data_IF_262517452428
#
_entry.id   IF_262517452428
#
_cell.length_a   1.000
_cell.length_b   1.000
_cell.length_c   1.000
_cell.angle_alpha   90.00
_cell.angle_beta   90.00
_cell.angle_gamma   90.00
#
_symmetry.space_group_name_H-M   'P 1'
#
loop_
_entity.id
_entity.type
_entity.pdbx_description
1 polymer ?
#
# COMPACT_ATOMS: atom_id res chain seq x y z
N UNK A 1 16.14 7.21 47.53
CA UNK A 1 15.90 5.91 47.44
C UNK A 1 16.14 5.29 46.01
N UNK A 2 16.90 5.14 45.73
CA UNK A 2 16.60 3.88 44.13
C UNK A 2 17.46 2.70 44.42
N UNK A 3 15.93 2.41 43.78
CA UNK A 3 16.27 0.31 43.57
C UNK A 3 17.03 0.50 42.33
N UNK A 4 18.38 -0.42 42.28
CA UNK A 4 19.02 -1.14 41.41
C UNK A 4 18.32 -2.39 41.24
N UNK A 5 17.56 -2.64 40.12
CA UNK A 5 17.31 -3.80 39.54
C UNK A 5 18.35 -4.61 38.74
N UNK A 6 19.26 -5.02 39.09
CA UNK A 6 20.50 -5.83 38.14
C UNK A 6 19.76 -7.22 38.22
N UNK A 7 19.25 -7.53 36.35
CA UNK A 7 18.75 -8.74 35.89
C UNK A 7 19.97 -9.31 35.78
N UNK A 8 20.17 -10.70 36.16
CA UNK A 8 20.98 -11.38 35.96
C UNK A 8 20.14 -12.61 34.57
N UNK A 9 20.78 -12.66 33.68
CA UNK A 9 20.01 -14.15 33.13
C UNK A 9 21.40 -14.54 32.51
N UNK A 10 21.08 -16.03 33.50
CA UNK A 10 22.05 -17.06 32.94
C UNK A 10 21.05 -17.60 31.98
N UNK A 11 21.57 -17.87 30.46
CA UNK A 11 21.02 -18.94 29.88
C UNK A 11 21.69 -19.93 30.25
N UNK A 12 21.04 -21.55 30.37
CA UNK A 12 21.34 -22.52 30.75
C UNK A 12 20.68 -23.15 29.30
N UNK A 13 22.14 -23.78 28.47
CA UNK A 13 21.91 -24.01 26.86
C UNK A 13 21.91 -25.74 27.26
N UNK A 14 21.00 -26.23 27.10
CA UNK A 14 20.77 -28.10 27.15
C UNK A 14 21.13 -28.33 26.01
N UNK A 15 22.25 -28.91 25.98
CA UNK A 15 23.35 -30.06 25.06
C UNK A 15 22.33 -31.33 25.37
N UNK A 16 21.64 -31.95 24.17
CA UNK A 16 21.50 -33.22 23.70
C UNK A 16 22.08 -33.92 22.79
N UNK A 17 23.17 -34.37 23.24
CA UNK A 17 24.14 -35.00 22.33
C UNK A 17 23.62 -36.53 21.46
N UNK A 18 24.04 -36.00 20.04
CA UNK A 18 23.00 -37.24 19.09
C UNK A 18 24.17 -37.05 18.41
N UNK A 19 24.65 -38.81 18.28
CA UNK A 19 26.08 -39.42 17.40
C UNK A 19 25.95 -39.05 15.91
N UNK A 20 26.20 -38.43 15.16
CA UNK A 20 26.48 -39.05 13.60
C UNK A 20 27.60 -38.03 12.60
N UNK A 21 28.80 -38.68 12.32
CA UNK A 21 29.58 -37.88 11.96
C UNK A 21 29.68 -37.18 10.58
N UNK A 22 29.46 -35.36 11.33
CA UNK A 22 29.21 -34.52 9.85
C UNK A 22 30.57 -33.30 10.76
N UNK A 23 31.03 -32.65 9.89
CA UNK A 23 31.94 -31.42 9.79
C UNK A 23 31.24 -30.55 11.04
N UNK A 24 32.06 -29.93 11.45
CA UNK A 24 31.79 -28.80 12.37
C UNK A 24 31.68 -27.70 12.04
N UNK A 25 29.98 -27.46 12.49
CA UNK A 25 29.26 -25.92 12.05
C UNK A 25 29.80 -24.59 12.93
N UNK A 26 31.01 -24.22 11.91
CA UNK A 26 30.94 -23.02 13.06
C UNK A 26 29.70 -22.40 13.00
N UNK A 27 29.20 -21.74 14.03
CA UNK A 27 28.19 -20.89 14.41
C UNK A 27 28.64 -19.48 14.51
N UNK A 28 29.23 -18.74 13.56
CA UNK A 28 29.52 -17.44 14.14
C UNK A 28 28.12 -16.30 14.29
N UNK A 29 27.80 -16.49 15.47
CA UNK A 29 26.68 -15.22 16.00
C UNK A 29 27.59 -13.74 15.41
N UNK A 30 27.24 -13.22 14.85
CA UNK A 30 27.47 -11.43 14.34
C UNK A 30 26.34 -11.15 15.29
N UNK A 31 27.06 -10.16 16.47
CA UNK A 31 25.96 -9.45 17.15
C UNK A 31 25.87 -8.68 16.02
N UNK A 32 24.09 -8.32 16.14
CA UNK A 32 23.79 -7.46 15.48
C UNK A 32 24.00 -6.35 16.23
N UNK A 33 24.15 -4.85 15.44
CA UNK A 33 24.65 -3.49 16.41
C UNK A 33 23.36 -3.59 16.75
N UNK A 34 23.53 -3.11 18.31
CA UNK A 34 22.25 -2.22 18.79
C UNK A 34 21.65 -1.24 18.69
N UNK A 35 20.61 -1.36 17.85
CA UNK A 35 20.00 0.02 17.60
C UNK A 35 19.87 0.76 18.43
N UNK A 36 20.01 2.04 18.28
CA UNK A 36 19.81 2.82 19.24
C UNK A 36 18.48 3.46 20.31
N UNK A 37 18.58 3.15 21.26
CA UNK A 37 17.22 2.95 22.29
C UNK A 37 16.35 4.55 21.77
N UNK A 38 15.61 4.49 21.21
CA UNK A 38 14.17 5.18 21.41
C UNK A 38 14.27 5.76 22.68
N UNK A 39 15.25 7.17 22.82
CA UNK A 39 14.88 8.06 23.95
C UNK A 39 13.48 8.45 24.15
N UNK A 40 12.40 8.04 24.80
CA UNK A 40 10.76 8.53 25.29
C UNK A 40 10.93 10.27 25.95
N UNK A 41 10.60 10.98 25.36
CA UNK A 41 10.65 12.14 26.49
C UNK A 41 10.83 12.11 27.63
N UNK A 42 11.14 12.90 28.41
CA UNK A 42 11.13 12.90 29.86
C UNK A 42 9.70 13.30 30.13
N UNK A 43 8.86 12.83 30.96
CA UNK A 43 7.62 13.03 31.82
C UNK A 43 7.56 14.99 32.09
N UNK A 44 7.23 15.97 31.21
CA UNK A 44 7.26 16.76 31.75
C UNK A 44 7.12 18.14 30.47
N UNK A 45 7.71 17.46 29.31
CA UNK A 45 7.14 18.29 28.04
C UNK A 45 6.06 18.54 27.69
N UNK A 46 5.63 19.93 27.25
CA UNK A 46 4.69 20.67 27.27
C UNK A 46 3.81 19.85 26.19
N UNK A 47 2.43 19.22 26.66
CA UNK A 47 1.65 18.10 25.89
C UNK A 47 0.95 18.87 24.63
N UNK A 48 1.13 20.33 24.96
CA UNK A 48 0.32 21.09 23.70
C UNK A 48 1.36 20.71 22.46
N UNK A 49 2.58 20.53 21.98
CA UNK A 49 2.87 19.88 20.55
C UNK A 49 2.77 18.78 20.33
N UNK A 50 2.46 17.47 21.19
CA UNK A 50 2.60 16.10 20.74
C UNK A 50 1.29 15.13 20.23
N UNK A 51 -0.32 16.69 19.55
CA UNK A 51 -0.97 16.37 18.99
C UNK A 51 -1.05 16.49 17.53
N UNK A 52 0.32 16.61 17.23
CA UNK A 52 0.38 16.31 15.20
C UNK A 52 0.28 14.93 14.88
N UNK A 53 -0.89 14.65 15.54
CA UNK A 53 -1.67 13.26 14.69
C UNK A 53 -2.03 13.00 13.69
N UNK A 54 -1.70 12.60 12.41
CA UNK A 54 -2.12 12.77 11.24
C UNK A 54 -3.90 12.24 11.43
N UNK A 55 -4.67 12.25 10.90
CA UNK A 55 -6.48 12.28 10.39
C UNK A 55 -6.04 10.73 9.62
N UNK A 56 -7.19 10.05 9.74
CA UNK A 56 -7.00 8.87 9.48
C UNK A 56 -7.13 8.69 7.90
N UNK A 57 -7.67 9.54 7.12
CA UNK A 57 -7.54 9.84 5.77
C UNK A 57 -6.00 10.34 5.09
N UNK A 58 -4.95 10.88 5.98
CA UNK A 58 -3.79 11.10 5.66
C UNK A 58 -2.94 9.95 6.22
N UNK A 59 -3.04 9.50 6.88
CA UNK A 59 -2.78 8.23 7.24
C UNK A 59 -2.92 6.87 6.47
N UNK A 60 -3.90 6.59 5.82
CA UNK A 60 -4.08 5.83 5.31
C UNK A 60 -3.39 6.22 3.77
N UNK A 61 -3.96 7.47 3.24
CA UNK A 61 -2.72 7.72 2.06
C UNK A 61 -1.87 7.40 1.85
N UNK A 62 -0.46 8.16 3.06
CA UNK A 62 0.60 7.37 3.33
C UNK A 62 1.14 6.40 3.93
N UNK A 63 0.07 5.50 4.22
CA UNK A 63 -0.13 3.91 4.08
C UNK A 63 0.01 3.51 2.20
N UNK A 64 -0.64 3.79 1.67
CA UNK A 64 -1.07 3.78 0.01
C UNK A 64 0.06 4.14 -0.59
N UNK A 65 0.53 5.52 -0.31
CA UNK A 65 2.07 5.81 -0.65
C UNK A 65 3.09 4.75 -0.54
N UNK A 66 3.47 4.27 0.87
CA UNK A 66 4.60 3.11 0.86
C UNK A 66 4.27 2.09 0.29
N UNK A 67 2.73 1.25 0.00
CA UNK A 67 2.92 0.24 -0.63
C UNK A 67 2.79 0.49 -2.39
N UNK A 68 2.90 2.10 -2.38
CA UNK A 68 3.07 2.27 -4.21
C UNK A 68 4.75 1.82 -4.82
N UNK A 69 5.83 1.99 -3.59
CA UNK A 69 7.25 1.37 -3.84
C UNK A 69 7.58 0.29 -4.12
N UNK A 70 6.51 -0.56 -4.10
CA UNK A 70 6.49 -1.69 -4.37
C UNK A 70 5.85 -2.23 -5.89
N UNK A 71 5.34 -1.05 -6.65
CA UNK A 71 5.06 -1.01 -7.92
C UNK A 71 6.38 -1.71 -9.09
N UNK A 72 5.67 -2.44 -9.75
CA UNK A 72 6.56 -3.54 -10.53
C UNK A 72 6.41 -2.64 -11.96
N UNK A 73 6.09 -1.20 -12.03
CA UNK A 73 5.69 -0.72 -13.52
C UNK A 73 6.03 0.93 -13.11
N UNK A 74 7.07 1.44 -13.70
CA UNK A 74 7.52 2.89 -13.36
C UNK A 74 7.07 4.21 -13.66
N UNK A 75 6.10 3.55 -15.05
CA UNK A 75 5.23 4.34 -15.94
C UNK A 75 3.93 5.29 -15.02
N UNK A 76 3.48 3.90 -13.94
CA UNK A 76 2.63 4.83 -12.65
C UNK A 76 2.70 4.04 -11.40
N UNK A 77 3.47 4.25 -10.54
CA UNK A 77 3.89 3.68 -9.01
C UNK A 77 2.41 4.66 -8.49
N UNK A 78 1.65 3.19 -8.21
CA UNK A 78 0.64 3.90 -7.59
C UNK A 78 0.44 2.62 -6.18
N UNK A 79 -0.49 2.72 -5.15
CA UNK A 79 -0.99 2.04 -4.34
C UNK A 79 -2.14 2.04 -3.80
N UNK A 80 -2.85 1.23 -3.76
CA UNK A 80 -4.14 1.01 -2.89
C UNK A 80 -4.15 0.58 -1.54
N UNK A 81 -4.99 1.13 -0.82
CA UNK A 81 -5.15 -0.24 0.74
C UNK A 81 -6.76 0.14 1.06
N UNK A 82 -7.07 -0.85 1.03
CA UNK A 82 -8.99 -0.77 1.64
C UNK A 82 -8.67 -1.29 2.84
N UNK A 83 -9.70 -0.13 3.72
CA UNK A 83 -10.05 -0.42 5.33
C UNK A 83 -11.22 -0.46 5.67
N UNK A 84 -12.13 -0.82 6.76
CA UNK A 84 -13.10 -0.71 7.53
C UNK A 84 -12.48 -0.78 9.00
N UNK A 85 -13.37 -0.02 9.70
CA UNK A 85 -12.96 0.38 10.98
C UNK A 85 -11.79 0.92 11.21
N UNK A 86 -11.17 1.51 10.65
CA UNK A 86 -10.00 2.07 10.69
C UNK A 86 -8.94 0.75 10.70
N UNK A 87 -8.99 -0.69 10.55
CA UNK A 87 -8.01 -1.43 10.23
C UNK A 87 -8.18 -1.59 8.47
N UNK A 88 -6.70 -2.14 8.37
CA UNK A 88 -6.57 -2.29 6.57
C UNK A 88 -7.09 -3.70 6.56
N UNK A 89 -7.72 -3.87 5.96
CA UNK A 89 -8.55 -5.64 5.03
C UNK A 89 -7.46 -5.58 4.00
N UNK A 90 -6.78 -5.09 3.08
CA UNK A 90 -5.98 -5.11 1.55
C UNK A 90 -5.09 -4.46 1.63
N UNK A 91 -4.18 -4.75 0.74
CA UNK A 91 -3.47 -3.16 -0.13
C UNK A 91 -3.23 -4.21 -1.59
N UNK A 92 -2.98 -3.37 -2.26
CA UNK A 92 -2.41 -3.75 -3.99
C UNK A 92 -1.73 -2.53 -4.41
N UNK A 93 -0.72 -3.08 -5.16
CA UNK A 93 0.04 -2.00 -6.29
C UNK A 93 0.06 -2.50 -7.61
N UNK A 94 0.45 -1.55 -8.31
CA UNK A 94 0.81 -1.51 -9.89
C UNK A 94 1.20 -2.49 -10.18
N UNK A 95 1.11 -3.73 -10.60
CA UNK A 95 2.31 -4.95 -10.79
C UNK A 95 1.72 -5.54 -12.14
N UNK A 96 2.43 -6.61 -12.22
CA UNK A 96 2.34 -7.86 -13.56
C UNK A 96 1.03 -8.63 -12.94
N UNK A 97 0.36 -9.42 -13.40
CA UNK A 97 -0.22 -10.76 -12.28
C UNK A 97 0.49 -11.78 -12.00
N UNK A 98 0.27 -12.17 -11.00
CA UNK A 98 1.47 -13.52 -10.16
C UNK A 98 1.23 -14.47 -11.60
N UNK A 99 3.10 -14.77 -11.23
CA UNK A 99 3.45 -15.69 -12.64
C UNK A 99 3.62 -15.12 -14.08
N UNK A 100 3.12 -13.78 -14.23
CA UNK A 100 3.97 -12.91 -15.14
C UNK A 100 5.02 -11.92 -15.26
N UNK A 101 5.92 -11.84 -16.41
CA UNK A 101 7.36 -10.71 -16.13
C UNK A 101 6.73 -9.77 -15.83
N UNK A 102 7.13 -9.04 -14.86
CA UNK A 102 6.99 -7.58 -14.25
C UNK A 102 7.66 -6.62 -15.48
N UNK A 103 7.23 -5.22 -15.16
CA UNK A 103 8.06 -4.53 -16.38
C UNK A 103 9.28 -4.07 -16.47
N UNK A 104 9.88 -4.30 -15.01
CA UNK A 104 11.31 -4.23 -14.21
C UNK A 104 11.94 -5.09 -15.12
N UNK A 105 11.37 -6.31 -15.27
CA UNK A 105 12.20 -7.50 -16.21
C UNK A 105 12.19 -7.51 -17.35
N UNK A 106 10.65 -7.24 -18.47
CA UNK A 106 10.62 -7.45 -19.36
C UNK A 106 10.31 -6.62 -20.24
N UNK A 107 10.30 -4.74 -19.49
CA UNK A 107 10.19 -3.71 -20.56
C UNK A 107 8.83 -3.65 -20.62
N UNK A 108 7.96 -2.66 -20.58
CA UNK A 108 6.53 -2.13 -21.13
C UNK A 108 6.00 -2.97 -22.12
N UNK A 109 4.56 -3.11 -22.18
CA UNK A 109 3.85 -4.05 -22.98
C UNK A 109 2.93 -2.58 -23.54
N UNK A 110 3.23 -1.76 -24.48
CA UNK A 110 2.76 -0.80 -24.61
C UNK A 110 1.30 -0.74 -25.72
N UNK A 111 0.05 -0.63 -25.10
CA UNK A 111 -1.13 -0.90 -26.36
C UNK A 111 -1.63 0.79 -26.90
N UNK A 112 -1.72 1.44 -27.59
CA UNK A 112 -2.38 2.68 -28.18
C UNK A 112 -3.40 1.96 -28.11
N UNK A 113 -4.26 3.63 -27.80
CA UNK A 113 -5.88 3.73 -27.33
C UNK A 113 -6.26 4.74 -28.76
N UNK A 114 -7.02 4.20 -29.27
CA UNK A 114 -7.84 5.50 -29.97
C UNK A 114 -8.82 6.27 -29.45
N UNK A 115 -8.96 7.46 -29.35
CA UNK A 115 -10.50 7.87 -28.83
C UNK A 115 -11.37 8.47 -29.99
N UNK A 116 -12.67 8.37 -29.31
CA UNK A 116 -13.55 8.55 -30.36
C UNK A 116 -13.53 10.39 -30.77
N UNK A 117 -13.10 11.39 -30.12
CA UNK A 117 -12.43 12.84 -30.72
C UNK A 117 -11.25 12.29 -31.58
N UNK A 118 -10.51 11.00 -31.79
CA UNK A 118 -9.24 10.94 -32.66
C UNK A 118 -7.67 10.82 -31.97
N UNK A 119 -7.99 11.21 -30.68
CA UNK A 119 -6.91 11.55 -29.98
C UNK A 119 -6.41 9.60 -29.21
N UNK A 120 -4.90 9.84 -29.21
CA UNK A 120 -4.09 8.49 -29.04
C UNK A 120 -3.54 8.52 -27.77
N UNK A 121 -3.86 7.97 -27.15
CA UNK A 121 -2.97 7.42 -25.60
C UNK A 121 -2.40 6.32 -25.40
N UNK A 122 -1.13 5.98 -25.04
CA UNK A 122 -0.46 4.70 -24.90
C UNK A 122 -0.84 4.16 -23.46
N UNK A 123 -1.02 3.03 -23.09
CA UNK A 123 -1.06 2.76 -21.89
C UNK A 123 -0.03 1.31 -21.59
N UNK A 124 0.88 0.75 -20.78
CA UNK A 124 1.04 -0.16 -20.62
C UNK A 124 0.14 -1.31 -20.14
N UNK A 125 0.12 -1.99 -20.86
CA UNK A 125 -1.49 -3.27 -20.63
C UNK A 125 -0.33 -4.73 -20.06
N UNK A 126 0.51 -4.61 -19.63
CA UNK A 126 1.18 -5.82 -18.44
C UNK A 126 0.79 -5.97 -16.94
N UNK A 127 0.72 -4.63 -16.45
CA UNK A 127 0.20 -4.66 -15.46
C UNK A 127 -0.99 -4.33 -15.13
N UNK A 128 -2.47 -4.57 -13.54
CA UNK A 128 -3.10 -4.39 -13.21
C UNK A 128 -3.10 -3.24 -12.44
N UNK A 129 -3.64 -2.47 -12.47
CA UNK A 129 -4.22 -0.93 -11.43
C UNK A 129 -3.87 -1.64 -9.75
N UNK A 130 -3.50 -0.37 -8.92
CA UNK A 130 -3.36 -1.02 -7.60
C UNK A 130 -4.47 -1.17 -7.09
N UNK A 131 -6.02 -0.43 -7.25
CA UNK A 131 -7.25 -0.81 -7.21
C UNK A 131 -7.58 -2.19 -7.45
N UNK A 132 -7.42 -2.72 -8.63
CA UNK A 132 -7.45 -4.33 -9.28
C UNK A 132 -6.73 -5.30 -8.56
N UNK A 133 -5.56 -4.56 -8.01
CA UNK A 133 -4.84 -5.36 -7.49
C UNK A 133 -5.32 -6.17 -5.84
N UNK A 134 -5.58 -4.87 -5.32
CA UNK A 134 -6.60 -4.82 -3.70
C UNK A 134 -7.71 -5.62 -4.01
N UNK A 135 -8.68 -5.37 -4.56
CA UNK A 135 -10.12 -6.39 -4.87
C UNK A 135 -9.62 -7.47 -5.11
N UNK A 136 -8.60 -8.15 -5.76
CA UNK A 136 -8.38 -9.67 -6.54
C UNK A 136 -8.04 -10.20 -5.14
N UNK A 137 -6.67 -9.81 -4.34
CA UNK A 137 -6.38 -10.34 -2.98
C UNK A 137 -7.12 -10.38 -1.77
N UNK A 138 -8.19 -9.54 -2.13
CA UNK A 138 -9.48 -9.48 -1.42
C UNK A 138 -10.58 -10.97 -1.71
N UNK A 139 -10.56 -10.88 -3.20
CA UNK A 139 -11.03 -11.67 -3.68
C UNK A 139 -10.74 -13.31 -3.49
N UNK A 140 -9.53 -13.36 -3.50
CA UNK A 140 -8.34 -14.67 -3.57
C UNK A 140 -8.66 -15.50 -2.24
N UNK A 141 -8.44 -14.20 -1.37
CA UNK A 141 -8.68 -14.61 0.57
C UNK A 141 -9.99 -14.42 0.97
N UNK A 142 -11.08 -14.54 0.39
CA UNK A 142 -12.33 -14.58 1.05
C UNK A 142 -12.44 -12.82 1.69
N UNK A 143 -12.06 -12.46 1.66
CA UNK A 143 -11.90 -10.48 2.22
C UNK A 143 -13.36 -10.28 2.03
N UNK A 144 -14.33 -9.82 2.11
CA UNK A 144 -15.36 -8.86 2.08
C UNK A 144 -15.08 -7.93 2.02
N UNK A 145 -15.62 -6.66 1.14
CA UNK A 145 -14.90 -4.80 0.55
C UNK A 145 -15.99 -3.90 1.04
N UNK A 146 -17.45 -5.19 1.53
CA UNK A 146 -18.39 -4.59 2.15
C UNK A 146 -18.33 -3.19 2.94
N UNK A 147 -19.28 -2.15 2.58
CA UNK A 147 -19.14 -1.16 3.70
C UNK A 147 -17.56 -0.76 3.62
N UNK A 148 -16.44 -0.75 2.90
CA UNK A 148 -15.03 -0.23 3.43
C UNK A 148 -14.84 0.68 2.22
N UNK A 149 -13.81 1.40 3.15
CA UNK A 149 -12.94 2.82 2.54
C UNK A 149 -11.91 2.25 1.91
N UNK A 150 -11.79 2.82 0.84
CA UNK A 150 -10.56 2.61 -0.55
C UNK A 150 -9.45 4.15 -0.25
N UNK A 151 -8.39 3.67 -0.31
CA UNK A 151 -6.92 4.98 -0.43
C UNK A 151 -6.66 4.54 -1.35
N UNK A 152 -6.03 5.57 -1.80
CA UNK A 152 -5.32 5.18 -3.81
C UNK A 152 -4.83 6.89 -4.23
N UNK A 153 -4.00 6.84 -4.75
CA UNK A 153 -2.96 8.06 -4.80
C UNK A 153 -3.92 8.93 -6.04
N UNK A 154 -4.47 8.50 -7.27
CA UNK A 154 -5.43 9.37 -8.10
C UNK A 154 -6.62 9.05 -7.66
N UNK A 155 -7.68 9.62 -8.29
CA UNK A 155 -8.73 8.96 -8.67
C UNK A 155 -9.18 7.56 -9.60
N UNK A 156 -9.71 6.98 -8.94
CA UNK A 156 -10.26 5.81 -10.11
C UNK A 156 -10.18 5.98 -11.51
N UNK A 157 -9.99 5.08 -12.34
CA UNK A 157 -10.33 4.88 -13.94
C UNK A 157 -11.29 4.09 -13.67
N UNK A 158 -11.91 4.45 -14.78
CA UNK A 158 -13.80 4.12 -15.18
C UNK A 158 -13.85 2.42 -15.15
N UNK A 159 -12.64 1.92 -15.53
CA UNK A 159 -12.75 0.25 -14.79
C UNK A 159 -12.79 0.66 -13.51
N UNK A 160 -11.70 0.57 -13.04
CA UNK A 160 -11.51 0.53 -11.21
C UNK A 160 -12.64 1.03 -10.91
N UNK A 161 -13.32 2.17 -10.79
CA UNK A 161 -14.53 2.96 -10.85
C UNK A 161 -15.71 1.94 -10.57
N UNK A 162 -16.12 0.85 -11.69
CA UNK A 162 -16.69 -0.19 -11.59
C UNK A 162 -16.87 -1.36 -10.76
N UNK A 163 -15.49 -1.97 -10.66
CA UNK A 163 -15.09 -2.94 -9.55
C UNK A 163 -15.51 -2.23 -8.43
N UNK A 164 -15.00 -1.03 -8.10
CA UNK A 164 -15.30 -0.43 -6.93
C UNK A 164 -16.77 -0.58 -6.39
N UNK A 165 -17.19 -0.16 -7.10
CA UNK A 165 -18.77 -0.06 -7.14
C UNK A 165 -19.42 -1.39 -6.56
N UNK A 166 -19.32 -2.18 -7.60
CA UNK A 166 -19.83 -3.50 -7.58
C UNK A 166 -18.86 -4.32 -6.18
N UNK A 167 -18.05 -3.68 -5.42
CA UNK A 167 -17.51 -4.82 -4.46
C UNK A 167 -18.62 -3.75 -3.01
N UNK A 168 -19.14 -2.81 -3.20
CA UNK A 168 -20.03 -1.88 -2.27
C UNK A 168 -18.99 -1.89 -1.43
N UNK A 169 -17.79 -1.08 -1.91
CA UNK A 169 -17.14 0.17 -1.29
C UNK A 169 -17.83 0.99 -1.35
N UNK A 170 -18.01 2.00 -0.09
CA UNK A 170 -18.79 3.17 0.46
C UNK A 170 -17.79 4.68 0.04
N UNK A 171 -16.88 4.35 0.39
CA UNK A 171 -16.24 5.55 0.35
C UNK A 171 -14.87 5.67 -0.53
N UNK A 172 -14.20 6.70 -1.14
CA UNK A 172 -12.62 6.87 -2.19
C UNK A 172 -12.44 7.82 -1.28
N UNK A 173 -11.11 7.52 -1.01
CA UNK A 173 -10.02 8.68 -0.90
C UNK A 173 -9.11 8.91 -1.54
N UNK A 174 -8.30 9.68 -2.39
CA UNK A 174 -7.88 10.56 -4.01
C UNK A 174 -6.58 11.32 -2.98
N UNK A 175 -5.27 11.05 -3.37
CA UNK A 175 -4.62 11.99 -3.10
C UNK A 175 -4.95 12.83 -3.89
N UNK A 176 -4.89 12.77 -4.90
CA UNK A 176 -4.74 13.75 -5.96
C UNK A 176 -5.88 13.69 -7.57
N UNK A 177 -6.11 14.35 -8.01
CA UNK A 177 -7.26 14.14 -9.29
C UNK A 177 -6.16 13.14 -10.44
N UNK A 178 -7.29 12.84 -11.23
CA UNK A 178 -6.73 11.90 -12.06
C UNK A 178 -6.93 12.94 -13.61
N UNK A 179 -6.20 13.02 -14.80
CA UNK A 179 -6.55 14.13 -15.70
C UNK A 179 -7.98 13.33 -16.44
N UNK A 180 -8.13 12.11 -16.28
CA UNK A 180 -9.33 11.28 -17.02
C UNK A 180 -10.42 10.81 -16.25
N UNK A 181 -10.36 11.33 -14.88
CA UNK A 181 -11.19 11.02 -13.74
C UNK A 181 -12.76 11.00 -13.97
N UNK A 182 -13.05 12.03 -14.78
CA UNK A 182 -14.29 12.75 -14.53
C UNK A 182 -15.15 12.10 -14.90
N UNK A 183 -14.98 10.84 -15.39
CA UNK A 183 -16.12 9.64 -15.77
C UNK A 183 -16.25 9.13 -14.77
N UNK A 184 -15.33 8.68 -13.82
CA UNK A 184 -15.19 7.87 -12.49
C UNK A 184 -16.36 8.82 -11.61
N UNK A 185 -15.75 9.84 -11.43
CA UNK A 185 -16.87 10.66 -10.83
C UNK A 185 -18.11 10.86 -10.49
N UNK A 186 -18.50 10.93 -12.12
CA UNK A 186 -19.70 10.83 -12.25
C UNK A 186 -20.73 9.73 -11.34
N UNK A 187 -19.88 8.23 -11.81
CA UNK A 187 -19.68 7.29 -11.66
C UNK A 187 -19.82 6.99 -10.51
N UNK A 188 -19.14 7.16 -9.46
CA UNK A 188 -19.43 7.07 -8.15
C UNK A 188 -20.47 8.17 -7.09
N UNK A 189 -20.54 9.51 -8.05
CA UNK A 189 -21.62 10.22 -7.61
C UNK A 189 -23.25 9.62 -7.89
N UNK A 190 -23.30 8.79 -8.86
CA UNK A 190 -24.68 8.14 -9.01
C UNK A 190 -25.11 7.40 -8.84
N UNK A 191 -24.01 5.96 -8.11
CA UNK A 191 -23.73 4.84 -6.97
C UNK A 191 -24.10 5.08 -5.58
N UNK A 192 -24.20 6.51 -5.32
CA UNK A 192 -24.16 7.60 -3.88
C UNK A 192 -22.56 7.12 -3.15
N UNK A 193 -21.72 6.58 -3.85
CA UNK A 193 -20.52 6.69 -3.59
C UNK A 193 -19.54 7.85 -2.91
N UNK A 194 -19.02 7.71 -1.52
CA UNK A 194 -18.43 9.68 -1.77
C UNK A 194 -16.72 9.22 -1.83
N UNK A 195 -16.69 10.90 -2.42
CA UNK A 195 -15.01 10.53 -3.58
C UNK A 195 -14.93 11.86 -2.51
N UNK A 196 -13.55 11.87 -2.04
CA UNK A 196 -12.31 12.80 -1.37
C UNK A 196 -11.34 12.76 -2.17
N UNK A 197 -11.15 14.05 -2.70
CA UNK A 197 -9.54 14.17 -2.78
C UNK A 197 -8.86 15.70 -2.11
N UNK A 198 -8.24 14.81 -1.45
CA UNK A 198 -7.54 15.65 -0.74
C UNK A 198 -6.42 16.88 -0.93
N UNK A 199 -5.40 16.63 -2.43
CA UNK A 199 -5.51 17.77 -3.06
C UNK A 199 -5.83 17.96 -4.12
N UNK A 200 -6.41 19.54 -4.71
CA UNK A 200 -7.29 19.73 -5.77
C UNK A 200 -6.06 19.67 -7.25
N UNK A 201 -5.02 19.15 -6.88
CA UNK A 201 -3.65 18.83 -8.14
C UNK A 201 -4.43 17.82 -8.94
N UNK A 202 -4.49 18.37 -10.63
CA UNK A 202 -4.49 17.18 -11.33
C UNK A 202 -2.90 16.67 -12.43
N UNK A 203 -3.08 14.94 -11.99
CA UNK A 203 -1.66 14.80 -12.49
C UNK A 203 -2.01 14.00 -13.65
N UNK A 204 -1.10 14.12 -14.83
CA UNK A 204 -1.42 13.30 -16.16
C UNK A 204 0.38 12.71 -15.78
N UNK A 205 0.21 11.48 -16.54
CA UNK A 205 1.52 10.77 -16.74
C UNK A 205 2.17 11.09 -17.78
N UNK A 206 3.95 11.43 -17.87
CA UNK A 206 5.06 12.03 -18.40
C UNK A 206 4.19 10.67 -19.67
N UNK A 207 4.14 11.04 -20.79
CA UNK A 207 4.18 10.33 -22.19
C UNK A 207 2.76 9.21 -22.34
N UNK A 208 1.41 10.11 -21.78
CA UNK A 208 0.46 9.58 -22.08
C UNK A 208 -0.13 10.15 -23.12
#
# INVERSE_FOLDING_TARGET
>A
MVLNLTINKEMKCNKKIGNSKKRPFETTCHFLPEKPMIEYPEKGANLETMNDRPSWDEYFIGVADTVSHRATCNRGKSGCVITRDNRILVTGYVGAPSGLPHCDDAGHQMKTVVHEDGTKTQHCVRTVHAEQNAICQAARHGISLQDSTLYCRMTPCRTCAMLIINCGIKRVVCEKKYHAGEESEKMFKTAGIELIILENKVVKYENQ
#
